data_IF_833316899981
#
_entry.id   IF_833316899981
#
_cell.length_a   1.000
_cell.length_b   1.000
_cell.length_c   1.000
_cell.angle_alpha   90.00
_cell.angle_beta   90.00
_cell.angle_gamma   90.00
#
_symmetry.space_group_name_H-M   'P 1'
#
loop_
_entity.id
_entity.type
_entity.pdbx_description
1 polymer ?
#
# COMPACT_ATOMS: atom_id res chain seq x y z
N UNK A 1 -6.41 -8.58 -29.95
CA UNK A 1 -5.72 -7.52 -28.77
C UNK A 1 -6.66 -6.77 -28.16
N UNK A 2 -7.33 -7.40 -26.76
CA UNK A 2 -7.54 -6.04 -26.18
C UNK A 2 -6.23 -5.50 -25.25
N UNK A 3 -6.01 -4.64 -25.34
CA UNK A 3 -5.46 -3.69 -24.40
C UNK A 3 -5.96 -3.54 -23.13
N UNK A 4 -5.52 -4.40 -22.31
CA UNK A 4 -6.11 -4.35 -20.79
C UNK A 4 -6.15 -2.85 -19.98
N UNK A 5 -7.27 -1.92 -20.54
CA UNK A 5 -6.83 -0.63 -19.55
C UNK A 5 -6.66 -0.32 -18.40
N UNK A 6 -5.95 0.07 -18.46
CA UNK A 6 -5.08 0.59 -17.13
C UNK A 6 -6.38 0.56 -15.81
N UNK A 7 -6.43 -0.12 -14.81
CA UNK A 7 -7.32 -0.10 -13.81
C UNK A 7 -7.06 1.56 -13.45
N UNK A 8 -8.38 2.28 -13.00
CA UNK A 8 -8.00 3.72 -12.53
C UNK A 8 -8.43 3.25 -10.96
N UNK A 9 -7.66 4.33 -10.04
CA UNK A 9 -7.59 4.16 -8.61
C UNK A 9 -8.87 4.62 -8.41
N UNK A 10 -9.38 5.76 -8.87
CA UNK A 10 -10.91 6.53 -8.07
C UNK A 10 -11.72 5.93 -8.86
N UNK A 11 -13.62 5.59 -8.74
CA UNK A 11 -13.78 4.97 -9.89
C UNK A 11 -15.15 5.77 -9.77
N UNK A 12 -15.46 6.07 -11.24
CA UNK A 12 -16.41 7.29 -11.91
C UNK A 12 -17.67 7.21 -10.39
N UNK A 13 -18.00 6.26 -9.73
CA UNK A 13 -18.93 6.29 -8.50
C UNK A 13 -18.34 7.14 -7.69
N UNK A 14 -17.02 6.82 -7.13
CA UNK A 14 -16.70 8.16 -6.35
C UNK A 14 -16.49 9.58 -6.89
N UNK A 15 -16.09 9.76 -8.31
CA UNK A 15 -15.91 11.17 -8.92
C UNK A 15 -17.35 11.84 -9.02
N UNK A 16 -18.20 10.76 -9.33
CA UNK A 16 -19.73 11.41 -9.44
C UNK A 16 -20.24 11.78 -7.83
N UNK A 17 -19.69 11.35 -6.84
CA UNK A 17 -20.30 11.57 -5.48
C UNK A 17 -19.54 13.44 -5.49
N UNK A 18 -17.87 13.73 -5.83
CA UNK A 18 -17.58 15.09 -5.74
C UNK A 18 -18.12 15.73 -7.00
N UNK A 19 -18.49 15.30 -7.98
CA UNK A 19 -19.13 16.19 -9.15
C UNK A 19 -20.08 16.89 -8.57
N UNK A 20 -21.19 15.95 -7.44
CA UNK A 20 -22.31 16.69 -7.07
C UNK A 20 -22.49 17.39 -5.82
N UNK A 21 -21.33 17.64 -5.56
CA UNK A 21 -21.17 18.49 -4.57
C UNK A 21 -20.35 19.81 -5.00
N UNK A 22 -20.12 20.05 -5.89
CA UNK A 22 -20.09 21.65 -6.78
C UNK A 22 -21.42 21.86 -7.37
N UNK A 23 -22.46 21.51 -6.90
CA UNK A 23 -23.87 22.19 -7.25
C UNK A 23 -24.40 23.46 -6.33
N UNK A 24 -23.56 23.05 -5.25
CA UNK A 24 -24.01 23.91 -4.23
C UNK A 24 -22.80 24.83 -4.20
N UNK A 25 -21.65 24.96 -4.63
CA UNK A 25 -20.50 26.17 -4.98
C UNK A 25 -21.17 26.77 -5.71
N UNK A 26 -19.74 27.96 -6.11
CA UNK A 26 -19.68 28.56 -6.76
C UNK A 26 -18.73 28.00 -8.26
N UNK A 27 -18.92 28.45 -9.60
CA UNK A 27 -17.89 28.15 -10.56
C UNK A 27 -16.43 29.02 -10.12
N UNK A 28 -16.14 29.68 -9.62
CA UNK A 28 -15.17 30.47 -9.75
C UNK A 28 -14.33 29.54 -7.84
N UNK A 29 -15.35 28.96 -7.34
CA UNK A 29 -14.48 28.01 -6.16
C UNK A 29 -14.34 26.82 -6.85
N UNK A 30 -15.19 26.04 -7.15
CA UNK A 30 -14.70 24.59 -7.95
C UNK A 30 -13.37 24.44 -8.90
N UNK A 31 -12.99 25.95 -9.70
CA UNK A 31 -12.15 25.89 -10.26
C UNK A 31 -10.86 26.14 -9.89
N UNK A 32 -10.63 27.02 -8.53
CA UNK A 32 -10.02 27.43 -7.78
C UNK A 32 -9.53 25.70 -7.03
N UNK A 33 -10.40 25.01 -6.55
CA UNK A 33 -9.67 24.37 -5.89
C UNK A 33 -9.27 22.98 -6.56
N UNK A 34 -9.34 22.93 -7.51
CA UNK A 34 -8.48 22.41 -8.47
C UNK A 34 -7.34 22.92 -8.99
N UNK A 35 -7.36 24.28 -9.63
CA UNK A 35 -6.22 25.02 -9.37
C UNK A 35 -5.14 25.08 -8.50
N UNK A 36 -5.46 25.45 -7.44
CA UNK A 36 -4.22 25.18 -6.55
C UNK A 36 -3.87 24.10 -5.70
N UNK A 37 -3.99 22.85 -6.68
CA UNK A 37 -3.33 21.41 -6.96
C UNK A 37 -2.54 21.41 -8.07
N UNK A 38 -2.85 22.42 -8.65
CA UNK A 38 -1.94 22.18 -10.16
C UNK A 38 -2.54 21.24 -10.66
N UNK A 39 -4.29 21.24 -11.25
CA UNK A 39 -4.90 21.23 -12.19
C UNK A 39 -5.09 21.77 -13.47
N UNK A 40 -5.26 21.83 -14.51
CA UNK A 40 -5.58 23.08 -15.56
C UNK A 40 -6.85 21.83 -16.07
N UNK A 41 -7.88 23.19 -16.33
CA UNK A 41 -8.65 22.38 -17.23
C UNK A 41 -8.56 21.80 -18.90
N UNK A 42 -9.67 20.83 -19.27
CA UNK A 42 -9.36 20.85 -20.85
C UNK A 42 -9.87 21.66 -21.79
N UNK A 43 -9.99 21.60 -23.04
CA UNK A 43 -10.50 22.34 -23.87
C UNK A 43 -11.66 22.28 -23.47
N UNK A 44 -12.99 23.00 -23.53
CA UNK A 44 -14.32 22.89 -23.45
C UNK A 44 -14.84 21.77 -24.48
N UNK A 45 -14.33 21.67 -25.87
CA UNK A 45 -14.67 21.32 -27.00
C UNK A 45 -14.24 19.62 -26.84
N UNK A 46 -13.34 19.41 -25.99
CA UNK A 46 -12.74 18.03 -26.11
C UNK A 46 -13.21 17.19 -24.53
N UNK A 47 -14.74 18.19 -23.72
CA UNK A 47 -15.24 17.15 -23.39
C UNK A 47 -16.35 16.44 -24.06
N UNK A 48 -16.36 15.05 -23.36
CA UNK A 48 -17.05 14.08 -23.63
C UNK A 48 -18.35 13.91 -23.42
N UNK A 49 -18.54 14.06 -22.16
CA UNK A 49 -20.44 13.94 -21.52
C UNK A 49 -21.06 15.76 -21.30
N UNK A 50 -21.61 15.71 -21.60
CA UNK A 50 -22.44 17.37 -21.54
C UNK A 50 -23.09 17.30 -20.13
N UNK A 51 -23.27 18.47 -19.42
CA UNK A 51 -24.09 18.33 -17.86
C UNK A 51 -25.13 19.50 -18.27
N UNK A 52 -26.05 19.80 -17.79
CA UNK A 52 -26.92 20.82 -17.73
C UNK A 52 -26.40 21.99 -16.80
N UNK A 53 -25.58 21.25 -15.70
CA UNK A 53 -25.71 22.22 -14.53
C UNK A 53 -23.94 22.67 -14.82
N UNK A 54 -23.87 23.96 -14.61
CA UNK A 54 -22.49 24.45 -15.05
C UNK A 54 -21.67 24.90 -13.99
N UNK A 55 -21.71 24.09 -13.26
CA UNK A 55 -20.79 23.79 -12.10
C UNK A 55 -20.18 22.10 -11.97
N UNK A 56 -21.08 21.68 -12.60
CA UNK A 56 -20.77 20.00 -12.77
C UNK A 56 -20.17 20.12 -14.15
N UNK A 57 -20.28 20.56 -14.92
CA UNK A 57 -19.43 21.07 -16.43
C UNK A 57 -18.06 21.44 -16.00
N UNK A 58 -17.95 22.40 -15.12
CA UNK A 58 -16.36 23.24 -14.57
C UNK A 58 -15.50 22.12 -13.43
N UNK A 59 -16.36 21.35 -12.99
CA UNK A 59 -15.71 20.36 -12.15
C UNK A 59 -15.12 18.90 -13.28
N UNK A 60 -15.49 18.78 -14.45
CA UNK A 60 -15.09 17.53 -15.20
C UNK A 60 -14.21 18.07 -16.17
N UNK A 61 -14.47 19.84 -16.44
CA UNK A 61 -13.33 20.03 -17.48
C UNK A 61 -11.98 19.41 -16.68
N UNK A 62 -11.67 19.65 -15.27
CA UNK A 62 -10.48 18.94 -14.80
C UNK A 62 -10.19 17.70 -14.58
N UNK A 63 -11.44 16.92 -13.96
CA UNK A 63 -11.81 15.71 -14.00
C UNK A 63 -11.32 15.03 -15.35
N UNK A 64 -11.79 15.33 -16.51
CA UNK A 64 -11.22 14.45 -17.91
C UNK A 64 -9.85 14.52 -18.28
N UNK A 65 -9.56 15.89 -17.41
CA UNK A 65 -7.93 15.89 -17.79
C UNK A 65 -6.78 15.07 -16.65
N UNK A 66 -7.41 14.23 -16.02
CA UNK A 66 -6.83 13.28 -15.05
C UNK A 66 -6.29 12.19 -15.47
N UNK A 67 -5.23 11.45 -15.49
CA UNK A 67 -5.08 10.29 -15.15
C UNK A 67 -5.26 9.76 -14.33
N UNK A 68 -6.02 9.01 -14.07
CA UNK A 68 -6.57 8.12 -12.97
C UNK A 68 -5.94 7.14 -12.59
N UNK A 69 -5.59 6.29 -13.56
CA UNK A 69 -4.45 5.13 -13.56
C UNK A 69 -3.08 6.19 -12.86
N UNK A 70 -3.11 7.52 -13.21
CA UNK A 70 -1.54 7.54 -12.02
C UNK A 70 -1.37 7.99 -10.57
N UNK A 71 -1.04 7.05 -9.80
CA UNK A 71 -1.16 7.52 -8.57
C UNK A 71 -0.64 9.39 -7.77
N UNK A 72 0.40 9.40 -8.57
CA UNK A 72 1.20 10.65 -8.77
C UNK A 72 0.23 11.79 -9.09
N UNK A 73 -0.99 11.72 -9.87
CA UNK A 73 -2.07 12.50 -9.90
C UNK A 73 -2.86 12.32 -9.05
N UNK A 74 -3.56 10.97 -8.75
CA UNK A 74 -4.49 10.58 -7.91
C UNK A 74 -3.95 11.33 -6.81
N UNK A 75 -2.87 11.15 -6.03
CA UNK A 75 -2.66 12.50 -4.71
C UNK A 75 -2.98 13.55 -4.74
N UNK A 76 -2.79 14.28 -5.73
CA UNK A 76 -3.24 15.63 -5.78
C UNK A 76 -4.63 15.33 -5.79
N UNK A 77 -5.41 14.98 -6.50
CA UNK A 77 -6.78 14.91 -6.26
C UNK A 77 -7.25 14.52 -5.36
N UNK A 78 -6.60 13.91 -4.65
CA UNK A 78 -7.22 13.30 -2.93
C UNK A 78 -7.39 14.50 -2.40
N UNK A 79 -7.25 15.68 -2.82
CA UNK A 79 -6.58 16.64 -1.61
C UNK A 79 -7.77 18.32 -2.02
N UNK A 80 -7.65 17.93 -3.71
CA UNK A 80 -8.92 18.54 -4.50
C UNK A 80 -10.07 18.36 -3.93
N UNK A 81 -10.48 16.67 -3.72
CA UNK A 81 -11.65 16.12 -2.90
C UNK A 81 -11.90 16.67 -1.46
N UNK A 82 -10.99 16.65 -0.58
CA UNK A 82 -10.69 17.03 0.66
C UNK A 82 -11.08 18.75 0.79
N UNK A 83 -10.55 19.32 -0.05
CA UNK A 83 -11.20 20.75 -0.12
C UNK A 83 -12.59 21.29 -0.49
N UNK A 84 -12.86 20.37 -1.25
CA UNK A 84 -14.08 19.76 -1.62
C UNK A 84 -14.88 19.78 -0.54
N UNK A 85 -14.59 18.76 0.05
CA UNK A 85 -15.58 18.33 1.65
C UNK A 85 -15.15 19.69 2.34
N UNK A 86 -14.46 19.75 2.86
CA UNK A 86 -13.75 21.22 3.38
C UNK A 86 -15.08 22.59 3.18
N UNK A 87 -15.17 22.67 1.67
CA UNK A 87 -16.02 24.04 1.30
C UNK A 87 -17.02 23.95 1.65
N UNK A 88 -17.37 22.38 1.54
CA UNK A 88 -19.23 21.85 1.10
C UNK A 88 -19.83 21.74 2.62
N UNK A 89 -18.94 21.58 3.77
CA UNK A 89 -19.10 21.01 4.61
C UNK A 89 -19.63 22.68 5.65
N UNK A 90 -20.64 22.61 6.10
CA UNK A 90 -21.44 23.49 7.21
C UNK A 90 -20.85 23.43 8.37
N UNK A 91 -20.50 24.29 8.92
CA UNK A 91 -20.06 23.86 10.49
C UNK A 91 -21.07 23.71 11.57
N UNK A 92 -22.65 23.99 10.84
CA UNK A 92 -23.43 24.25 11.95
C UNK A 92 -24.52 22.55 12.02
N UNK A 93 -23.88 21.57 11.15
CA UNK A 93 -24.11 20.50 10.99
C UNK A 93 -24.26 19.92 12.39
N UNK A 94 -25.40 19.16 12.99
CA UNK A 94 -25.07 18.15 13.84
C UNK A 94 -24.90 16.64 13.32
N UNK A 95 -23.97 15.95 13.41
CA UNK A 95 -23.11 15.05 13.71
C UNK A 95 -22.76 14.73 12.07
N UNK A 96 -22.65 13.12 11.17
CA UNK A 96 -22.36 13.02 10.08
C UNK A 96 -22.95 13.55 9.18
N UNK A 97 -23.28 14.41 8.22
CA UNK A 97 -24.29 14.60 6.96
C UNK A 97 -24.27 13.18 5.93
N UNK A 98 -25.53 12.62 5.60
CA UNK A 98 -25.35 11.74 5.04
C UNK A 98 -24.65 11.64 3.82
N UNK A 99 -24.23 13.39 2.77
CA UNK A 99 -23.56 13.22 1.65
C UNK A 99 -21.84 12.51 2.27
N UNK A 100 -21.39 12.70 3.08
CA UNK A 100 -20.25 12.87 3.61
C UNK A 100 -20.10 10.91 4.15
N UNK A 101 -21.08 10.60 4.53
CA UNK A 101 -21.22 8.56 4.84
C UNK A 101 -21.55 8.38 3.45
N UNK A 102 -22.11 9.23 2.51
CA UNK A 102 -22.37 8.40 0.91
C UNK A 102 -21.04 8.32 0.57
N UNK A 103 -20.10 9.64 0.46
CA UNK A 103 -18.46 9.49 0.16
C UNK A 103 -17.64 8.48 0.74
N UNK A 104 -18.05 8.18 1.90
CA UNK A 104 -16.73 7.91 2.78
C UNK A 104 -17.02 6.07 2.61
N UNK A 105 -18.49 5.73 1.89
CA UNK A 105 -18.83 4.28 1.39
C UNK A 105 -17.93 3.79 0.01
N UNK A 106 -17.97 5.16 -0.76
CA UNK A 106 -17.27 5.22 -2.04
C UNK A 106 -15.80 5.21 -2.57
N UNK A 107 -15.31 5.95 -1.20
CA UNK A 107 -13.68 6.51 -1.01
C UNK A 107 -13.41 4.59 -0.21
N UNK A 108 -14.16 4.24 0.50
CA UNK A 108 -13.99 3.06 0.96
C UNK A 108 -13.34 1.50 0.20
N UNK A 109 -15.03 1.61 -0.83
CA UNK A 109 -14.54 1.10 -2.06
C UNK A 109 -13.51 1.04 -2.73
N UNK A 110 -13.23 2.14 -3.25
CA UNK A 110 -11.91 2.55 -3.88
C UNK A 110 -10.21 2.26 -3.31
N UNK A 111 -10.12 2.10 -2.06
CA UNK A 111 -9.50 1.49 -0.61
C UNK A 111 -8.86 3.00 -0.47
N UNK A 112 -9.80 3.96 -0.21
CA UNK A 112 -9.36 4.88 0.22
C UNK A 112 -9.90 4.89 1.86
N UNK A 113 -9.71 5.87 3.08
CA UNK A 113 -10.07 6.08 4.26
C UNK A 113 -10.40 7.37 4.05
N UNK A 114 -11.82 7.98 5.13
CA UNK A 114 -11.89 9.45 5.39
C UNK A 114 -11.87 9.50 6.80
N UNK A 115 -12.02 10.03 7.56
CA UNK A 115 -11.82 10.56 8.88
C UNK A 115 -12.67 11.89 9.36
N UNK A 116 -13.12 12.13 10.82
CA UNK A 116 -13.87 12.80 10.78
C UNK A 116 -13.02 14.30 10.74
N UNK A 117 -12.18 14.57 10.15
CA UNK A 117 -11.72 16.26 9.68
C UNK A 117 -11.71 16.33 8.17
N UNK A 118 -12.76 14.97 7.73
CA UNK A 118 -12.27 15.21 6.03
C UNK A 118 -11.37 15.20 5.63
N UNK A 119 -10.16 14.24 5.95
CA UNK A 119 -8.85 14.12 5.17
C UNK A 119 -9.22 13.02 4.88
N UNK A 120 -8.80 12.35 3.51
CA UNK A 120 -8.46 11.19 2.43
C UNK A 120 -7.24 10.69 2.46
N UNK A 121 -6.95 9.44 3.71
CA UNK A 121 -6.03 9.04 3.42
C UNK A 121 -6.44 7.48 2.47
N UNK A 122 -4.72 6.69 1.86
CA UNK A 122 -5.00 5.38 1.65
C UNK A 122 -5.31 4.65 2.94
N UNK A 123 -6.23 3.73 3.12
CA UNK A 123 -6.69 3.01 3.44
C UNK A 123 -5.40 1.70 4.03
N UNK A 124 -4.66 2.10 4.92
CA UNK A 124 -3.28 1.87 5.29
C UNK A 124 -3.24 0.69 4.34
N UNK A 125 -1.84 0.66 3.34
CA UNK A 125 -0.94 -0.27 3.20
C UNK A 125 -0.24 -0.75 4.00
N UNK A 126 -0.20 -2.30 4.77
CA UNK A 126 0.86 -2.11 6.34
C UNK A 126 2.20 -1.88 5.95
N UNK A 127 2.54 -1.16 6.71
CA UNK A 127 3.55 -0.05 6.92
C UNK A 127 4.62 -0.60 8.20
N UNK A 128 5.71 -0.80 7.60
CA UNK A 128 6.48 -1.50 8.46
C UNK A 128 6.74 -0.35 9.56
N UNK A 129 6.29 -0.11 10.83
CA UNK A 129 6.26 1.00 11.80
C UNK A 129 7.75 1.11 12.15
N UNK A 130 8.73 0.47 11.88
CA UNK A 130 10.24 0.81 12.61
C UNK A 130 11.10 1.94 11.67
N UNK A 131 11.74 1.91 12.82
CA UNK A 131 12.98 3.49 12.01
C UNK A 131 14.13 2.20 11.29
N UNK A 132 14.31 2.64 10.10
CA UNK A 132 15.32 1.88 9.70
C UNK A 132 16.51 2.81 10.07
N UNK A 133 16.66 3.53 10.16
CA UNK A 133 18.05 4.77 10.40
C UNK A 133 18.86 4.04 11.19
N UNK A 134 18.61 2.83 12.28
CA UNK A 134 19.84 2.36 12.64
C UNK A 134 20.51 0.78 11.95
N UNK A 135 19.74 0.53 10.87
CA UNK A 135 20.65 -0.25 9.67
C UNK A 135 21.69 0.68 8.81
N UNK A 136 22.59 -0.36 8.51
CA UNK A 136 24.20 0.20 7.55
C UNK A 136 23.45 0.84 6.18
N UNK A 137 22.63 0.29 5.41
CA UNK A 137 21.82 -0.01 4.52
C UNK A 137 20.46 -0.70 4.65
N UNK A 138 19.26 0.49 4.64
CA UNK A 138 18.13 0.04 4.69
C UNK A 138 17.06 0.33 2.73
N UNK A 139 18.26 0.85 1.69
CA UNK A 139 17.09 1.19 1.03
C UNK A 139 16.72 0.55 -0.36
N UNK A 140 17.06 -1.12 -0.24
CA UNK A 140 16.23 -2.18 -0.69
C UNK A 140 15.06 -2.39 -0.33
N UNK A 141 14.67 -1.88 1.07
CA UNK A 141 13.64 -2.04 1.82
C UNK A 141 12.74 -0.96 2.01
N UNK A 142 13.49 0.21 1.75
CA UNK A 142 12.28 1.26 1.55
C UNK A 142 11.91 1.74 -0.08
N UNK A 143 12.67 0.83 -1.05
CA UNK A 143 12.44 0.75 -2.38
C UNK A 143 11.03 -0.13 -2.37
N UNK A 144 11.14 -1.25 -1.91
CA UNK A 144 10.49 -1.97 -1.76
C UNK A 144 8.82 -1.45 -1.27
N UNK A 145 8.67 -1.34 0.00
CA UNK A 145 7.78 -0.33 0.64
C UNK A 145 7.05 0.44 0.02
N UNK A 146 7.84 1.67 -0.84
CA UNK A 146 7.35 2.54 -1.82
C UNK A 146 6.57 1.91 -2.85
N UNK A 147 7.37 0.92 -3.66
CA UNK A 147 6.41 -0.32 -4.99
C UNK A 147 5.35 -0.89 -4.14
N UNK A 148 5.19 -1.47 -2.61
CA UNK A 148 4.03 -1.76 -1.97
C UNK A 148 2.78 -0.79 -1.83
N UNK A 149 3.45 0.54 -1.58
CA UNK A 149 2.55 1.64 -1.38
C UNK A 149 1.78 2.03 -2.79
N UNK A 150 2.24 1.87 -3.84
CA UNK A 150 2.18 2.50 -5.14
C UNK A 150 1.03 1.50 -5.62
N UNK A 151 1.81 0.15 -5.58
CA UNK A 151 0.83 -1.31 -6.23
C UNK A 151 -0.09 -1.93 -6.04
N UNK A 152 -0.64 -1.96 -4.35
CA UNK A 152 -1.51 -2.57 -3.22
C UNK A 152 -3.28 -2.57 -3.63
N UNK A 153 -3.61 -1.72 -4.27
CA UNK A 153 -4.77 -1.66 -4.60
C UNK A 153 -4.89 -1.51 -6.01
N UNK A 154 -3.82 -1.19 -7.18
CA UNK A 154 -3.83 -0.87 -8.37
C UNK A 154 -3.16 -1.91 -9.27
N UNK A 155 -2.41 -2.54 -9.09
CA UNK A 155 -1.60 -3.81 -9.03
C UNK A 155 -1.01 -5.16 -8.51
N UNK A 156 -2.23 -5.63 -8.02
CA UNK A 156 -1.91 -6.89 -7.06
C UNK A 156 -0.73 -7.61 -7.38
N UNK A 157 -0.46 -7.89 -8.39
CA UNK A 157 0.79 -8.90 -8.74
C UNK A 157 2.05 -7.37 -8.90
N UNK A 158 2.12 -6.33 -8.88
CA UNK A 158 3.30 -5.54 -8.70
C UNK A 158 3.32 -5.77 -7.17
N UNK A 159 2.49 -5.54 -6.21
CA UNK A 159 2.40 -5.25 -4.90
C UNK A 159 2.64 -6.75 -4.18
N UNK A 160 2.14 -7.98 -4.74
CA UNK A 160 2.70 -9.08 -4.63
C UNK A 160 4.44 -9.80 -4.98
N UNK A 161 4.53 -9.23 -5.95
CA UNK A 161 5.99 -9.29 -6.37
C UNK A 161 6.67 -8.32 -5.40
N UNK A 162 6.42 -6.88 -4.61
CA UNK A 162 7.04 -6.39 -3.98
C UNK A 162 7.14 -6.54 -2.26
N UNK A 163 6.29 -7.91 -2.28
CA UNK A 163 6.16 -8.04 -0.81
C UNK A 163 6.79 -8.99 -1.08
N UNK A 164 7.59 -9.86 -1.82
CA UNK A 164 8.46 -11.05 -1.61
C UNK A 164 9.91 -10.23 -1.73
N UNK A 165 10.40 -9.05 -2.76
CA UNK A 165 11.37 -8.42 -2.75
C UNK A 165 11.66 -8.29 -1.49
N UNK A 166 10.46 -7.37 -0.91
CA UNK A 166 10.54 -7.02 0.22
C UNK A 166 11.03 -7.76 1.34
N UNK A 167 10.38 -9.41 1.82
CA UNK A 167 11.36 -10.57 2.92
C UNK A 167 12.62 -10.80 2.02
N UNK A 168 13.15 -10.28 0.59
CA UNK A 168 14.53 -10.49 0.33
C UNK A 168 15.47 -9.52 1.04
N UNK A 169 15.08 -8.18 0.15
CA UNK A 169 15.53 -6.99 0.92
C UNK A 169 16.25 -7.21 2.48
N UNK A 170 14.42 -7.42 3.51
CA UNK A 170 14.75 -7.51 5.19
C UNK A 170 16.22 -8.78 5.22
N UNK A 171 15.59 -10.18 4.65
CA UNK A 171 16.82 -11.37 4.93
C UNK A 171 18.09 -10.77 5.04
N UNK A 172 18.43 -9.94 3.43
CA UNK A 172 19.70 -9.86 3.11
C UNK A 172 20.62 -8.20 4.06
N UNK A 173 19.58 -7.50 4.41
CA UNK A 173 19.77 -6.46 5.02
C UNK A 173 20.64 -6.92 6.62
N UNK A 174 19.53 -8.69 7.37
CA UNK A 174 19.64 -8.51 8.13
C UNK A 174 20.91 -9.47 8.49
N UNK A 175 21.21 -10.31 7.63
CA UNK A 175 22.76 -10.73 7.71
C UNK A 175 23.86 -10.51 7.33
N UNK A 176 23.85 -8.80 6.57
CA UNK A 176 24.02 -8.27 6.44
C UNK A 176 24.68 -7.55 7.64
N UNK A 177 23.96 -7.05 8.53
CA UNK A 177 24.28 -6.12 9.72
C UNK A 177 24.69 -7.55 10.70
N UNK A 178 24.52 -8.46 10.69
CA UNK A 178 25.27 -10.09 11.50
C UNK A 178 26.65 -10.63 10.91
N UNK A 179 27.38 -10.32 9.38
CA UNK A 179 28.30 -10.40 8.66
C UNK A 179 28.52 -11.72 8.56
N UNK A 180 27.03 -12.46 8.80
CA UNK A 180 26.97 -13.94 7.72
C UNK A 180 26.82 -13.30 6.05
N UNK A 181 27.81 -14.29 5.22
CA UNK A 181 27.34 -14.71 3.78
C UNK A 181 26.95 -15.46 3.33
N UNK A 182 26.32 -15.01 2.62
CA UNK A 182 25.22 -15.60 1.94
C UNK A 182 25.34 -15.65 0.13
N UNK A 183 25.43 -16.86 -0.62
CA UNK A 183 25.06 -17.13 -1.86
C UNK A 183 24.27 -16.41 -2.59
N UNK A 184 24.90 -15.60 -3.20
CA UNK A 184 24.27 -14.42 -4.34
C UNK A 184 22.95 -15.14 -4.93
N UNK A 185 22.78 -16.28 -5.42
CA UNK A 185 21.81 -16.76 -5.94
C UNK A 185 21.14 -17.50 -4.67
N UNK A 186 21.16 -17.43 -3.71
CA UNK A 186 20.12 -18.40 -2.71
C UNK A 186 19.05 -18.22 -2.50
N UNK A 187 18.13 -19.24 -2.95
CA UNK A 187 16.51 -19.31 -2.59
C UNK A 187 16.33 -18.26 -1.60
N UNK A 188 14.53 -17.63 -1.74
CA UNK A 188 14.41 -17.25 -0.67
C UNK A 188 13.98 -18.15 0.51
N UNK A 189 13.65 -19.07 0.11
CA UNK A 189 13.34 -20.37 1.29
C UNK A 189 14.81 -20.24 2.39
N UNK A 190 15.99 -20.43 1.54
CA UNK A 190 17.12 -20.78 2.20
C UNK A 190 17.66 -18.89 3.07
N UNK A 191 17.40 -18.01 2.78
CA UNK A 191 18.06 -17.18 2.95
C UNK A 191 17.01 -16.45 4.11
N UNK A 192 15.97 -17.17 4.30
CA UNK A 192 14.42 -17.02 5.36
C UNK A 192 15.21 -17.96 6.60
N UNK A 193 15.60 -19.26 6.42
CA UNK A 193 15.59 -20.48 7.20
C UNK A 193 17.63 -19.41 8.06
N UNK A 194 18.49 -18.97 7.44
CA UNK A 194 19.61 -18.63 7.78
C UNK A 194 19.57 -17.64 8.07
N UNK A 195 18.30 -16.48 8.17
CA UNK A 195 18.14 -15.02 9.30
C UNK A 195 17.29 -15.71 10.80
N UNK A 196 16.72 -16.57 10.25
CA UNK A 196 15.76 -17.01 11.84
C UNK A 196 16.43 -17.81 12.28
N UNK A 197 17.71 -18.58 11.95
CA UNK A 197 18.85 -19.58 12.80
C UNK A 197 19.95 -18.29 13.18
N UNK A 198 19.94 -17.27 12.48
CA UNK A 198 21.09 -16.34 13.00
C UNK A 198 20.53 -15.44 14.24
N UNK A 199 19.29 -15.19 14.44
CA UNK A 199 18.59 -14.01 15.08
C UNK A 199 17.93 -15.18 16.72
N UNK A 200 18.16 -16.52 16.23
CA UNK A 200 17.57 -17.23 17.64
C UNK A 200 16.31 -17.32 17.64
N UNK A 201 15.56 -17.53 16.28
CA UNK A 201 14.16 -17.10 16.38
C UNK A 201 13.46 -19.27 15.43
N UNK A 202 14.39 -19.84 15.59
CA UNK A 202 14.17 -21.25 15.24
C UNK A 202 13.74 -21.69 16.22
N UNK A 203 13.18 -22.65 16.36
CA UNK A 203 12.56 -23.68 17.22
C UNK A 203 13.60 -24.53 18.66
N UNK A 204 14.65 -25.06 17.36
CA UNK A 204 15.72 -25.62 18.01
C UNK A 204 16.66 -24.55 19.05
N UNK A 205 16.98 -22.93 18.60
CA UNK A 205 17.82 -22.54 19.37
C UNK A 205 17.09 -21.32 20.20
N UNK A 206 15.33 -21.35 20.28
CA UNK A 206 14.84 -20.25 21.44
C UNK A 206 15.16 -21.03 22.47
N UNK A 207 15.57 -19.89 23.48
CA UNK A 207 15.82 -19.63 24.42
C UNK A 207 14.80 -20.12 25.68
N UNK A 208 15.62 -20.53 27.23
CA UNK A 208 14.51 -20.88 28.31
C UNK A 208 13.92 -19.82 28.47
N UNK A 209 12.80 -19.82 29.29
CA UNK A 209 11.72 -18.84 29.34
C UNK A 209 10.27 -18.73 28.80
N UNK A 210 9.51 -17.50 28.64
CA UNK A 210 8.17 -17.64 27.79
C UNK A 210 8.71 -17.32 26.20
N UNK A 211 10.11 -17.32 25.60
CA UNK A 211 10.18 -17.21 24.33
C UNK A 211 10.54 -18.91 23.86
N UNK A 212 11.40 -19.41 24.80
CA UNK A 212 10.74 -21.33 24.58
C UNK A 212 9.60 -21.73 24.60
N UNK A 213 8.39 -21.25 25.14
CA UNK A 213 7.15 -21.80 25.22
C UNK A 213 6.67 -22.33 23.78
N UNK A 214 5.81 -23.71 24.00
CA UNK A 214 5.37 -24.04 23.12
C UNK A 214 4.35 -23.40 22.05
N UNK A 215 3.77 -21.83 22.76
CA UNK A 215 3.02 -21.46 22.04
C UNK A 215 3.97 -20.38 20.82
N UNK A 216 4.94 -19.89 21.72
CA UNK A 216 5.94 -18.81 20.70
C UNK A 216 6.70 -19.68 20.14
N UNK A 217 7.22 -20.75 20.33
CA UNK A 217 7.47 -21.48 18.87
C UNK A 217 6.79 -21.83 17.30
N UNK A 218 5.30 -22.18 17.84
CA UNK A 218 4.60 -22.03 17.03
C UNK A 218 4.48 -21.12 16.24
N UNK A 219 4.19 -19.96 17.05
CA UNK A 219 4.19 -18.31 16.12
C UNK A 219 5.01 -18.69 15.26
N UNK A 220 6.80 -18.54 15.85
CA UNK A 220 7.70 -18.79 15.10
C UNK A 220 7.56 -19.07 13.94
N UNK A 221 7.26 -20.45 13.85
CA UNK A 221 7.33 -21.49 12.76
C UNK A 221 6.06 -21.09 11.70
N UNK A 222 5.28 -20.51 12.57
CA UNK A 222 4.05 -19.65 11.40
C UNK A 222 4.70 -18.70 10.76
N UNK A 223 5.06 -17.84 11.25
CA UNK A 223 5.42 -16.53 10.59
C UNK A 223 6.41 -16.99 9.66
N UNK A 224 7.87 -18.40 9.65
CA UNK A 224 8.54 -18.54 8.26
C UNK A 224 7.49 -19.46 7.63
N UNK A 225 6.09 -20.31 7.81
CA UNK A 225 5.57 -20.77 6.90
C UNK A 225 4.86 -19.56 5.99
N UNK A 226 4.63 -18.72 6.44
CA UNK A 226 3.49 -17.30 6.12
C UNK A 226 4.88 -17.25 4.74
N UNK A 227 5.89 -16.34 5.55
CA UNK A 227 7.32 -15.95 4.45
C UNK A 227 7.46 -16.80 3.45
N UNK A 228 7.65 -17.51 3.36
CA UNK A 228 7.84 -18.97 2.20
C UNK A 228 6.41 -19.25 1.16
N UNK A 229 4.90 -18.92 2.10
CA UNK A 229 4.12 -18.99 1.25
C UNK A 229 3.93 -17.64 0.52
N UNK A 230 4.49 -16.59 0.84
CA UNK A 230 4.81 -14.88 0.27
C UNK A 230 5.74 -15.39 -0.98
N UNK A 231 6.56 -16.43 -0.95
CA UNK A 231 7.66 -16.30 -1.75
C UNK A 231 7.04 -17.52 -3.38
N UNK A 232 6.27 -18.52 -2.59
CA UNK A 232 5.55 -19.39 -3.53
C UNK A 232 4.35 -18.94 -4.47
N UNK A 233 3.36 -18.11 -3.25
CA UNK A 233 2.56 -17.42 -4.40
C UNK A 233 3.12 -16.80 -5.30
N UNK A 234 4.24 -15.81 -5.78
CA UNK A 234 4.72 -15.64 -6.26
C UNK A 234 5.46 -16.36 -7.54
N UNK A 235 5.90 -17.52 -7.50
CA UNK A 235 6.48 -18.54 -8.15
C UNK A 235 5.45 -19.39 -9.14
N UNK A 236 3.91 -19.16 -8.67
CA UNK A 236 2.45 -19.89 -9.09
C UNK A 236 2.40 -18.48 -10.38
N UNK A 237 3.45 -17.96 -10.23
CA UNK A 237 3.13 -17.21 -12.37
C UNK A 237 2.35 -15.85 -11.53
N UNK A 238 2.17 -15.06 -10.31
CA UNK A 238 1.30 -14.12 -9.61
C UNK A 238 1.82 -13.10 -8.93
N UNK A 239 3.24 -12.50 -9.47
CA UNK A 239 3.98 -11.48 -8.99
C UNK A 239 4.47 -11.20 -10.44
N UNK A 240 5.00 -9.98 -10.29
CA UNK A 240 6.07 -9.54 -11.62
C UNK A 240 7.29 -10.00 -11.47
N UNK A 241 7.50 -10.42 -13.10
CA UNK A 241 8.94 -11.22 -13.37
C UNK A 241 9.32 -12.04 -14.23
N UNK A 242 8.12 -12.56 -14.64
CA UNK A 242 7.94 -13.76 -15.81
C UNK A 242 6.67 -13.46 -16.60
N UNK A 243 6.93 -13.45 -18.00
CA UNK A 243 5.54 -13.41 -19.15
C UNK A 243 4.94 -14.65 -19.00
N UNK A 244 4.13 -14.82 -18.48
CA UNK A 244 2.78 -15.82 -18.84
C UNK A 244 2.12 -15.86 -20.21
N UNK A 245 1.80 -16.93 -20.87
CA UNK A 245 1.40 -17.20 -21.96
C UNK A 245 -0.48 -16.22 -21.72
N UNK A 246 -1.16 -16.54 -20.88
CA UNK A 246 -2.18 -16.03 -20.18
C UNK A 246 -1.96 -15.12 -19.39
N UNK A 247 -3.09 -13.47 -19.21
CA UNK A 247 -2.94 -13.22 -18.14
C UNK A 247 -3.75 -13.53 -16.55
N UNK A 248 -2.90 -13.57 -15.19
CA UNK A 248 -3.57 -14.13 -14.33
C UNK A 248 -4.25 -13.94 -13.49
N UNK A 249 -5.48 -14.73 -13.27
CA UNK A 249 -6.57 -14.32 -12.94
C UNK A 249 -6.50 -14.79 -11.99
N UNK A 250 -7.39 -14.07 -10.59
CA UNK A 250 -8.13 -15.01 -9.65
C UNK A 250 -7.43 -13.59 -8.37
N UNK A 251 -5.80 -13.36 -8.28
CA UNK A 251 -5.62 -12.74 -7.42
C UNK A 251 -6.10 -11.26 -7.13
N UNK A 252 -7.15 -10.97 -6.90
CA UNK A 252 -7.65 -9.41 -6.57
C UNK A 252 -6.83 -8.68 -5.69
N UNK A 253 -7.24 -7.72 -5.24
CA UNK A 253 -6.55 -6.43 -3.75
C UNK A 253 -6.50 -7.22 -2.10
N UNK A 254 -7.67 -7.85 -2.21
CA UNK A 254 -7.73 -8.95 -0.91
C UNK A 254 -6.22 -9.84 -0.47
N UNK A 255 -6.31 -10.52 -1.89
CA UNK A 255 -5.31 -11.58 -1.65
C UNK A 255 -3.80 -10.47 -1.71
N UNK A 256 -3.56 -9.57 -2.28
CA UNK A 256 -2.31 -8.61 -1.78
C UNK A 256 -2.42 -7.99 -0.62
N UNK A 257 -3.56 -7.71 -0.19
CA UNK A 257 -3.67 -7.07 0.95
C UNK A 257 -2.75 -8.00 2.13
N UNK A 258 -3.31 -9.21 1.94
CA UNK A 258 -3.11 -10.40 2.34
C UNK A 258 -1.37 -11.02 2.74
N UNK A 259 -0.64 -11.19 1.66
CA UNK A 259 0.26 -11.03 1.10
C UNK A 259 1.55 -10.25 1.30
N UNK A 260 1.20 -8.95 1.95
CA UNK A 260 2.06 -7.35 2.09
C UNK A 260 1.50 -8.04 3.30
N UNK A 261 0.80 -8.30 3.69
CA UNK A 261 0.55 -7.99 5.66
C UNK A 261 1.18 -9.26 6.15
N UNK A 262 1.20 -10.51 5.32
CA UNK A 262 2.18 -11.42 5.16
C UNK A 262 3.29 -11.14 5.42
N UNK A 263 4.07 -10.72 4.91
CA UNK A 263 5.55 -9.95 4.51
C UNK A 263 6.15 -9.25 5.83
N UNK A 264 5.21 -7.80 6.02
CA UNK A 264 5.64 -7.24 7.06
C UNK A 264 5.70 -8.10 8.42
N UNK A 265 4.65 -8.28 8.48
CA UNK A 265 4.26 -9.17 9.78
C UNK A 265 6.27 -10.07 10.22
N UNK A 266 6.67 -10.63 9.61
CA UNK A 266 7.52 -11.29 9.07
C UNK A 266 8.89 -10.30 9.42
N UNK A 267 8.88 -9.31 8.24
CA UNK A 267 9.98 -8.14 8.15
C UNK A 267 10.37 -7.63 9.47
N UNK A 268 8.85 -7.29 10.03
CA UNK A 268 8.81 -6.33 11.67
C UNK A 268 9.21 -7.05 12.40
N UNK A 269 9.39 -8.36 12.30
CA UNK A 269 9.42 -9.73 13.45
C UNK A 269 10.92 -9.68 13.61
N UNK A 270 11.39 -9.74 12.35
CA UNK A 270 13.20 -9.54 11.90
C UNK A 270 14.12 -8.79 12.36
N UNK A 271 13.58 -7.30 12.06
CA UNK A 271 14.01 -6.33 12.28
C UNK A 271 13.86 -5.97 13.71
N UNK A 272 12.90 -6.18 13.99
CA UNK A 272 13.03 -5.86 15.60
C UNK A 272 13.59 -6.44 16.59
N UNK A 273 13.95 -7.86 16.43
CA UNK A 273 14.68 -9.01 16.90
C UNK A 273 16.11 -8.38 17.01
N UNK A 274 16.70 -7.83 15.39
CA UNK A 274 17.91 -7.58 15.12
C UNK A 274 18.23 -6.04 15.81
N UNK A 275 17.30 -5.24 15.96
CA UNK A 275 17.98 -3.62 16.96
C UNK A 275 16.88 -3.96 18.68
N UNK A 276 16.82 -5.09 18.79
CA UNK A 276 16.12 -5.19 20.27
C UNK A 276 17.91 -5.18 21.14
N UNK A 277 18.76 -4.73 21.89
CA UNK A 277 19.92 -4.65 22.36
C UNK A 277 19.40 -6.02 23.75
N UNK A 278 18.56 -6.70 23.99
CA UNK A 278 18.34 -7.80 24.56
C UNK A 278 18.04 -9.00 24.31
N UNK A 279 18.07 -8.63 22.57
CA UNK A 279 17.82 -10.41 21.88
C UNK A 279 18.91 -11.25 22.23
N UNK A 280 18.55 -12.44 22.00
CA UNK A 280 18.85 -14.04 22.44
C UNK A 280 19.86 -14.07 21.74
N UNK A 281 19.83 -13.76 20.36
CA UNK A 281 21.56 -14.05 19.39
C UNK A 281 22.87 -12.94 19.89
N UNK A 282 22.48 -11.58 20.41
CA UNK A 282 23.70 -11.18 20.77
C UNK A 282 24.52 -11.16 22.25
N UNK A 283 23.41 -12.22 23.23
CA UNK A 283 24.29 -13.15 24.43
C UNK A 283 25.42 -14.05 23.69
N UNK A 284 25.59 -14.09 22.64
CA UNK A 284 26.09 -15.63 21.78
C UNK A 284 27.52 -14.61 21.20
N UNK A 285 27.79 -13.50 20.85
CA UNK A 285 28.92 -12.77 20.22
C UNK A 285 29.92 -12.43 21.67
N UNK A 286 29.92 -12.45 22.58
CA UNK A 286 30.68 -12.28 23.97
C UNK A 286 31.69 -13.78 24.27
#
# INVERSE_FOLDING_TARGET
MTVTARRELVSPATRNAFRSLATDLTLRIVADLWEDHGFAPIPPDELKYQDSGQRRTEFMLYAEGVDWSDPSQVRRVLLVFEDFIRAYRNPDDQGTPKWLDDIKVRLERDGFALDSEGRISWSNPPVLVRDLGTLSDASGITIELERIRRDLTTDPQGAIGAAKQLIEATAKTALGELNIEVDKNAALPALISTVQKALKLDAGSAPEGPDGSKAVKKILSGSVNIAVGVAELRNQGFGSGHGQASAPSGLGARHARLTVNAAVTWCELILDTLADPTAPWRKTQV
#
